data_IF_340943745602
#
_entry.id   IF_340943745602
#
_cell.length_a   1.000
_cell.length_b   1.000
_cell.length_c   1.000
_cell.angle_alpha   90.00
_cell.angle_beta   90.00
_cell.angle_gamma   90.00
#
_symmetry.space_group_name_H-M   'P 1'
#
loop_
_entity.id
_entity.type
_entity.pdbx_description
1 polymer ?
#
# COMPACT_ATOMS: atom_id res chain seq x y z
N UNK A 1 3.33 16.63 -0.78
CA UNK A 1 2.34 16.11 0.12
C UNK A 1 1.68 14.89 -0.31
N UNK A 2 1.04 14.26 0.38
CA UNK A 2 0.26 13.18 0.14
C UNK A 2 -0.81 12.92 1.12
N UNK A 3 -2.11 12.49 0.55
CA UNK A 3 -3.10 11.94 1.05
C UNK A 3 -3.46 10.27 1.03
N UNK A 4 -3.76 9.63 1.87
CA UNK A 4 -4.10 8.29 1.43
C UNK A 4 -5.65 7.58 1.83
N UNK A 5 -6.62 7.68 1.21
CA UNK A 5 -8.01 7.02 0.86
C UNK A 5 -8.02 5.78 1.41
N UNK A 6 -8.17 5.02 2.86
CA UNK A 6 -7.70 3.54 3.16
C UNK A 6 -9.68 3.09 3.15
N UNK A 7 -9.90 2.98 1.94
CA UNK A 7 -11.07 2.65 1.61
C UNK A 7 -11.80 0.95 2.49
N UNK A 8 -12.37 0.85 3.06
CA UNK A 8 -12.89 -0.32 3.64
C UNK A 8 -13.51 -1.51 2.70
N UNK A 9 -12.80 -2.70 2.58
CA UNK A 9 -13.45 -4.14 1.67
C UNK A 9 -13.73 -4.47 2.47
N UNK A 10 -13.77 -5.70 3.23
CA UNK A 10 -14.60 -6.65 3.44
C UNK A 10 -15.50 -6.54 4.82
N UNK A 11 -14.73 -5.32 5.17
CA UNK A 11 -15.53 -5.13 6.66
C UNK A 11 -16.88 -4.78 6.81
N UNK A 12 -17.76 -4.78 7.94
CA UNK A 12 -19.59 -4.36 7.72
C UNK A 12 -19.58 -2.59 6.76
N UNK A 13 -20.40 -2.96 6.30
CA UNK A 13 -20.61 -1.64 5.42
C UNK A 13 -19.73 -0.87 3.81
N UNK A 14 -18.29 -1.78 4.43
CA UNK A 14 -17.09 -2.13 3.34
C UNK A 14 -17.90 -2.22 1.87
N UNK A 15 -16.90 -1.92 0.60
CA UNK A 15 -17.19 -2.18 -0.54
C UNK A 15 -17.79 -3.53 -0.99
N UNK A 16 -17.44 -4.48 -0.52
CA UNK A 16 -17.99 -5.52 -0.83
C UNK A 16 -19.60 -5.64 -0.52
N UNK A 17 -20.04 -4.81 0.19
CA UNK A 17 -21.58 -4.59 1.03
C UNK A 17 -22.14 -3.46 0.26
N UNK A 18 -21.21 -2.53 0.43
CA UNK A 18 -22.16 -0.98 -0.23
C UNK A 18 -21.14 -0.53 -1.45
N UNK A 19 -20.80 -1.44 -2.37
CA UNK A 19 -19.75 -0.82 -3.30
C UNK A 19 -20.17 0.82 -3.97
N UNK A 20 -21.06 0.91 -3.69
CA UNK A 20 -21.48 2.80 -4.39
C UNK A 20 -21.20 3.61 -3.57
N UNK A 21 -21.27 3.44 -2.02
CA UNK A 21 -21.19 4.62 -0.91
C UNK A 21 -19.55 4.60 -0.54
N UNK A 22 -19.32 3.64 -0.56
CA UNK A 22 -17.78 3.08 -0.54
C UNK A 22 -16.86 3.69 -1.90
N UNK A 23 -17.34 3.71 -2.84
CA UNK A 23 -16.45 4.13 -4.18
C UNK A 23 -16.87 6.16 -3.98
N UNK A 24 -18.22 6.45 -3.60
CA UNK A 24 -17.97 7.84 -3.48
C UNK A 24 -17.57 8.58 -2.36
N UNK A 25 -17.12 7.78 -1.42
CA UNK A 25 -16.00 8.60 -0.64
C UNK A 25 -14.86 8.51 -0.80
N UNK A 26 -14.45 7.28 -1.41
CA UNK A 26 -13.00 7.31 -1.92
C UNK A 26 -12.37 8.63 -3.08
N UNK A 27 -13.56 8.55 -4.13
CA UNK A 27 -13.81 9.56 -5.17
C UNK A 27 -13.59 10.86 -5.23
N UNK A 28 -14.74 10.99 -3.42
CA UNK A 28 -14.42 12.71 -3.05
C UNK A 28 -12.60 13.03 -3.00
N UNK A 29 -12.50 12.09 -1.83
CA UNK A 29 -10.99 12.21 -1.34
C UNK A 29 -9.97 12.56 -2.80
N UNK A 30 -10.26 11.40 -3.78
CA UNK A 30 -9.37 11.37 -4.92
C UNK A 30 -9.86 13.51 -5.46
N UNK A 31 -10.70 13.41 -5.75
CA UNK A 31 -11.36 15.15 -6.10
C UNK A 31 -11.01 16.13 -5.34
N UNK A 32 -10.65 15.88 -4.42
CA UNK A 32 -9.77 16.79 -2.86
C UNK A 32 -8.91 17.00 -3.49
N UNK A 33 -7.96 15.89 -3.56
CA UNK A 33 -6.28 15.77 -3.78
C UNK A 33 -5.80 16.62 -4.72
N UNK A 34 -7.20 16.33 -6.21
CA UNK A 34 -6.27 16.64 -7.37
C UNK A 34 -6.54 18.02 -7.40
N UNK A 35 -7.87 18.61 -6.82
CA UNK A 35 -7.90 19.97 -6.24
C UNK A 35 -6.97 20.77 -5.60
N UNK A 36 -6.71 20.35 -4.65
CA UNK A 36 -5.65 21.20 -4.09
C UNK A 36 -3.56 20.62 -4.59
N UNK A 37 -3.73 19.94 -6.00
CA UNK A 37 -2.20 19.51 -6.13
C UNK A 37 -1.32 19.02 -5.14
N UNK A 38 -2.69 18.06 -4.57
CA UNK A 38 -1.96 16.84 -3.57
C UNK A 38 -1.69 15.19 -4.14
N UNK A 39 -0.70 14.42 -4.08
CA UNK A 39 -1.10 13.42 -3.99
C UNK A 39 -2.13 12.09 -3.81
N UNK A 40 -2.91 11.67 -3.95
CA UNK A 40 -3.62 10.81 -3.28
C UNK A 40 -3.40 9.26 -3.26
N UNK A 41 -2.56 8.42 -2.26
CA UNK A 41 -2.68 7.18 -2.36
C UNK A 41 -4.18 6.51 -2.84
N UNK A 42 -4.42 5.89 -3.15
CA UNK A 42 -6.15 5.04 -3.14
C UNK A 42 -5.79 3.43 -2.77
N UNK A 43 -6.55 3.10 -1.77
CA UNK A 43 -6.09 1.80 -1.07
C UNK A 43 -7.04 1.14 -0.75
N UNK A 44 -7.35 -0.17 -1.27
CA UNK A 44 -7.81 -1.31 -1.25
C UNK A 44 -7.43 -1.57 0.20
N UNK A 45 -8.46 -1.40 1.18
CA UNK A 45 -8.25 -1.36 2.68
C UNK A 45 -8.80 -2.60 2.99
N UNK A 46 -7.73 -3.72 3.25
CA UNK A 46 -8.62 -4.93 4.26
C UNK A 46 -7.17 -5.78 4.68
N UNK A 47 -7.14 -6.43 5.91
CA UNK A 47 -6.35 -7.28 6.85
C UNK A 47 -6.96 -8.89 6.42
N UNK A 48 -6.17 -9.53 5.60
CA UNK A 48 -6.62 -10.78 5.53
C UNK A 48 -6.22 -11.97 4.41
N UNK A 49 -5.94 -12.95 4.60
CA UNK A 49 -5.89 -13.96 3.83
C UNK A 49 -6.76 -14.24 2.62
N UNK A 50 -7.50 -13.82 2.54
CA UNK A 50 -8.22 -14.02 1.62
C UNK A 50 -8.51 -13.13 0.52
N UNK A 51 -8.31 -13.07 -1.10
CA UNK A 51 -7.94 -12.33 -1.71
C UNK A 51 -9.23 -12.22 -2.40
N UNK A 52 -9.62 -10.63 -3.43
CA UNK A 52 -10.67 -10.34 -3.97
C UNK A 52 -10.95 -10.15 -5.59
N UNK A 53 -9.62 -10.46 -5.97
CA UNK A 53 -9.12 -9.94 -7.40
C UNK A 53 -10.06 -9.51 -8.56
N UNK A 54 -11.72 -10.15 -8.34
CA UNK A 54 -12.32 -9.66 -9.64
C UNK A 54 -13.27 -8.79 -8.92
N UNK A 55 -13.45 -8.24 -7.70
CA UNK A 55 -13.31 -6.77 -6.88
C UNK A 55 -12.98 -6.06 -7.16
N UNK A 56 -11.43 -6.10 -6.95
CA UNK A 56 -10.18 -4.95 -7.16
C UNK A 56 -10.16 -4.84 -8.36
N UNK A 57 -10.33 -5.54 -9.34
CA UNK A 57 -10.26 -5.19 -11.02
C UNK A 57 -11.26 -4.46 -11.42
N UNK A 58 -12.72 -4.01 -10.79
CA UNK A 58 -13.49 -3.56 -11.23
C UNK A 58 -13.53 -2.25 -10.45
N UNK A 59 -12.79 -2.19 -9.27
CA UNK A 59 -12.82 -0.82 -8.68
C UNK A 59 -11.63 0.17 -9.39
N UNK A 60 -10.67 -1.02 -9.51
CA UNK A 60 -9.38 0.02 -9.82
C UNK A 60 -9.10 -0.11 -11.51
N UNK A 61 -9.77 -0.35 -12.19
CA UNK A 61 -10.53 -0.25 -13.87
C UNK A 61 -11.08 1.25 -13.98
N UNK A 62 -12.11 1.34 -12.35
CA UNK A 62 -13.14 2.71 -12.60
C UNK A 62 -12.36 3.63 -11.68
N UNK A 63 -11.38 3.51 -10.93
CA UNK A 63 -10.96 4.69 -10.45
C UNK A 63 -9.31 5.24 -11.75
N UNK A 64 -8.50 4.26 -11.80
CA UNK A 64 -7.54 4.32 -12.75
C UNK A 64 -7.99 5.41 -13.95
N UNK A 65 -9.54 4.82 -14.29
CA UNK A 65 -9.84 5.42 -15.40
C UNK A 65 -10.26 7.25 -15.39
N UNK A 66 -10.51 7.46 -14.31
CA UNK A 66 -10.55 9.09 -13.68
C UNK A 66 -9.39 9.22 -13.33
N UNK A 67 -8.45 8.77 -12.96
CA UNK A 67 -6.89 9.24 -12.21
C UNK A 67 -5.82 9.47 -14.19
N UNK A 68 -6.21 8.71 -15.41
CA UNK A 68 -6.14 8.50 -16.48
C UNK A 68 -4.66 10.34 -16.73
N UNK A 69 -4.09 10.26 -17.15
CA UNK A 69 -2.97 11.67 -16.81
C UNK A 69 -2.87 12.44 -15.92
N UNK A 70 -3.78 12.44 -14.74
CA UNK A 70 -3.69 13.51 -13.61
C UNK A 70 -1.81 12.54 -12.88
N UNK A 71 -1.28 13.61 -12.62
CA UNK A 71 0.36 13.39 -12.08
C UNK A 71 0.14 12.76 -10.65
N UNK A 72 -0.55 12.87 -9.79
CA UNK A 72 -0.83 12.46 -8.37
C UNK A 72 -1.77 11.52 -7.68
N UNK A 73 -1.93 10.33 -8.44
CA UNK A 73 -2.73 8.96 -8.42
C UNK A 73 -1.70 8.19 -8.20
N UNK A 74 -1.48 7.44 -6.69
CA UNK A 74 -1.08 6.32 -6.42
C UNK A 74 -1.92 5.04 -6.40
N UNK A 75 -1.66 3.53 -6.46
CA UNK A 75 -2.59 2.61 -5.92
C UNK A 75 -2.40 1.95 -5.45
N UNK A 76 -2.44 1.47 -4.27
CA UNK A 76 -2.17 0.54 -3.50
C UNK A 76 -3.10 -0.68 -3.42
N UNK A 77 -2.21 -1.61 -4.17
CA UNK A 77 -3.33 -3.00 -4.64
C UNK A 77 -4.09 -3.83 -3.71
N UNK A 78 -3.49 -3.50 -2.45
CA UNK A 78 -3.99 -4.25 -1.02
C UNK A 78 -3.13 -4.35 0.19
N UNK A 79 -3.78 -3.57 1.20
CA UNK A 79 -3.02 -3.49 1.95
C UNK A 79 -2.40 -4.01 3.30
N UNK A 80 -3.08 -4.88 3.58
CA UNK A 80 -2.32 -5.72 4.48
C UNK A 80 -2.99 -7.77 4.44
N UNK A 81 -1.72 -8.02 3.48
CA UNK A 81 -1.61 -9.42 3.12
C UNK A 81 -1.09 -10.08 4.28
N UNK A 82 -2.06 -10.85 5.32
CA UNK A 82 -1.64 -12.14 6.60
C UNK A 82 -0.62 -13.30 5.82
N UNK A 83 -1.69 -13.91 6.15
CA UNK A 83 -0.84 -15.58 5.46
C UNK A 83 -0.78 -16.09 4.83
N UNK A 84 -0.05 -15.10 3.27
CA UNK A 84 -0.12 -15.54 1.91
C UNK A 84 1.16 -15.45 1.65
N UNK A 85 1.63 -16.23 0.60
CA UNK A 85 2.94 -16.35 -0.02
C UNK A 85 3.30 -15.87 -0.92
N UNK A 86 4.63 -14.76 -1.32
CA UNK A 86 5.05 -13.36 -2.11
C UNK A 86 4.61 -13.81 -3.44
N UNK A 87 4.75 -15.33 -3.38
CA UNK A 87 3.95 -16.24 -5.06
C UNK A 87 2.94 -15.37 -5.51
N UNK A 88 1.99 -16.48 -4.60
CA UNK A 88 0.43 -15.90 -4.99
C UNK A 88 0.01 -14.41 -5.02
N UNK A 89 0.88 -13.58 -3.72
CA UNK A 89 0.58 -12.34 -3.67
C UNK A 89 1.25 -11.13 -5.02
N UNK A 90 2.31 -11.65 -5.43
CA UNK A 90 2.84 -11.19 -6.98
C UNK A 90 1.87 -11.39 -8.14
N UNK A 91 1.16 -12.82 -8.40
CA UNK A 91 0.40 -12.86 -9.17
C UNK A 91 -1.27 -12.42 -9.02
N UNK A 92 -1.36 -12.10 -7.97
CA UNK A 92 -2.84 -11.18 -7.44
C UNK A 92 -2.52 -9.80 -7.73
N UNK A 93 -1.41 -9.46 -7.68
CA UNK A 93 -0.57 -7.70 -8.35
C UNK A 93 -0.38 -7.52 -9.45
N UNK A 94 -0.08 -8.62 -9.93
CA UNK A 94 0.36 -8.71 -11.95
C UNK A 94 -1.14 -8.61 -11.96
N UNK A 95 -2.13 -8.98 -11.57
CA UNK A 95 -3.71 -9.19 -12.58
C UNK A 95 -4.02 -7.98 -12.33
N UNK A 96 -4.05 -7.43 -11.13
CA UNK A 96 -4.89 -5.58 -10.87
C UNK A 96 -4.09 -5.09 -11.68
N UNK A 97 -2.23 -4.88 -11.61
CA UNK A 97 -1.59 -3.88 -12.65
C UNK A 97 -1.79 -4.09 -14.02
N UNK A 98 -2.46 -5.24 -14.55
CA UNK A 98 -2.88 -5.00 -15.63
C UNK A 98 -4.02 -3.93 -16.08
N UNK A 99 -5.35 -5.08 -15.04
CA UNK A 99 -6.35 -3.48 -15.10
C UNK A 99 -6.16 -2.14 -14.92
N UNK A 100 -5.39 -1.73 -13.97
CA UNK A 100 -4.71 0.06 -14.02
C UNK A 100 -3.93 0.17 -15.14
N UNK A 101 -3.24 -0.52 -15.53
CA UNK A 101 -2.56 0.09 -17.02
C UNK A 101 -3.26 0.12 -17.76
N UNK A 102 -4.61 -0.79 -18.23
CA UNK A 102 -5.49 -0.94 -19.14
C UNK A 102 -5.98 0.97 -19.21
N UNK A 103 -6.14 2.06 -18.05
CA UNK A 103 -6.65 2.33 -17.97
C UNK A 103 -6.00 4.11 -17.65
N UNK A 104 -4.65 3.90 -16.96
CA UNK A 104 -3.92 4.64 -16.63
C UNK A 104 -1.95 3.94 -16.70
N UNK A 105 -1.42 3.78 -18.18
CA UNK A 105 -0.49 3.12 -18.50
C UNK A 105 0.71 3.49 -17.36
N UNK A 106 0.80 4.72 -17.29
CA UNK A 106 1.84 5.16 -15.92
C UNK A 106 1.74 5.46 -14.64
N UNK A 107 0.32 4.82 -14.32
CA UNK A 107 0.57 5.36 -12.67
C UNK A 107 1.25 4.23 -12.10
N UNK A 108 1.23 5.01 -10.82
CA UNK A 108 2.25 4.31 -9.50
C UNK A 108 1.33 3.37 -8.75
N UNK A 109 1.98 2.09 -8.47
CA UNK A 109 1.53 1.21 -8.12
C UNK A 109 2.36 0.76 -6.97
N UNK A 110 1.39 0.46 -5.97
CA UNK A 110 2.54 -0.02 -4.88
C UNK A 110 1.28 -1.14 -4.31
N UNK A 111 2.65 -2.19 -4.12
CA UNK A 111 2.66 -3.62 -4.23
C UNK A 111 2.29 -3.85 -2.69
N UNK A 112 1.32 -3.86 -2.15
CA UNK A 112 1.54 -4.90 -0.75
C UNK A 112 2.44 -6.15 -0.49
N UNK A 113 3.28 -6.37 0.77
CA UNK A 113 3.88 -7.48 1.15
C UNK A 113 3.35 -8.65 2.00
N UNK A 114 4.01 -9.47 1.80
CA UNK A 114 3.71 -10.69 3.10
C UNK A 114 3.84 -10.14 4.45
N UNK A 115 2.91 -10.72 5.29
CA UNK A 115 2.46 -10.64 7.11
C UNK A 115 2.68 -9.23 7.41
N UNK A 116 1.51 -8.57 6.91
CA UNK A 116 0.96 -7.31 7.22
C UNK A 116 2.43 -6.23 6.56
N UNK A 117 2.87 -6.32 5.21
CA UNK A 117 3.51 -6.21 4.75
C UNK A 117 4.98 -6.04 5.33
N UNK A 118 5.21 -6.60 6.34
CA UNK A 118 6.77 -6.68 6.88
C UNK A 118 7.56 -7.24 6.13
N UNK A 119 7.58 -8.35 4.99
CA UNK A 119 7.91 -9.57 4.39
C UNK A 119 8.71 -9.13 3.33
N UNK A 120 9.11 -7.54 3.11
CA UNK A 120 9.93 -6.87 1.96
C UNK A 120 10.96 -7.45 1.14
N UNK A 121 11.39 -8.03 2.02
CA UNK A 121 12.70 -9.04 1.97
C UNK A 121 12.42 -10.05 0.41
N UNK A 122 11.16 -10.85 0.89
CA UNK A 122 10.63 -11.49 0.16
C UNK A 122 10.50 -11.01 -1.39
N UNK A 123 9.49 -9.81 -1.48
CA UNK A 123 9.48 -9.12 -2.63
C UNK A 123 10.77 -8.59 -3.43
N UNK A 124 11.95 -8.62 -2.25
CA UNK A 124 13.57 -8.26 -3.11
C UNK A 124 14.08 -9.13 -3.86
N UNK A 125 13.48 -10.49 -3.33
CA UNK A 125 13.89 -11.91 -3.65
C UNK A 125 13.56 -12.14 -5.35
N UNK A 126 12.16 -11.65 -5.56
CA UNK A 126 11.38 -11.91 -6.83
C UNK A 126 10.44 -11.00 -7.02
N UNK A 127 11.18 -9.49 -7.35
CA UNK A 127 10.40 -8.41 -7.37
C UNK A 127 9.40 -8.85 -9.28
N UNK A 128 8.57 -7.89 -9.18
CA UNK A 128 7.73 -7.64 -10.50
C UNK A 128 8.37 -7.26 -11.74
N UNK A 129 8.90 -7.47 -12.80
CA UNK A 129 10.00 -7.10 -13.26
C UNK A 129 9.30 -6.76 -15.01
N UNK A 130 8.57 -6.97 -15.11
CA UNK A 130 7.93 -6.54 -16.34
C UNK A 130 7.19 -5.44 -16.57
N UNK A 131 7.08 -4.61 -15.60
CA UNK A 131 6.53 -3.36 -15.18
C UNK A 131 7.31 -2.11 -14.67
N UNK A 132 6.90 -0.95 -14.99
CA UNK A 132 7.86 0.15 -14.61
C UNK A 132 6.17 0.70 -13.39
N UNK A 133 7.11 1.79 -12.65
CA UNK A 133 6.48 2.84 -11.68
C UNK A 133 5.77 1.86 -11.04
N UNK A 134 5.85 0.38 -9.98
CA UNK A 134 5.99 -0.15 -9.21
C UNK A 134 7.17 0.37 -7.78
N UNK A 135 6.28 -0.01 -6.80
CA UNK A 135 6.89 0.48 -5.55
C UNK A 135 6.12 -0.68 -4.73
N UNK A 136 6.50 -1.07 -3.81
CA UNK A 136 6.38 -2.51 -2.71
C UNK A 136 5.92 -1.46 -1.16
N UNK A 137 5.35 -2.11 -0.58
CA UNK A 137 4.75 -1.46 0.88
C UNK A 137 5.28 -2.21 1.80
N UNK A 138 5.82 -1.08 2.57
CA UNK A 138 5.92 -1.44 4.06
C UNK A 138 5.55 -0.82 5.02
N UNK A 139 4.74 -1.96 6.55
CA UNK A 139 3.91 -1.23 7.19
C UNK A 139 4.94 -1.59 8.78
N UNK A 140 4.81 -0.53 9.86
CA UNK A 140 5.45 -0.42 11.22
C UNK A 140 4.87 0.11 12.04
N UNK A 141 5.12 -0.55 13.18
CA UNK A 141 4.60 0.50 14.19
C UNK A 141 5.15 0.69 14.88
N UNK A 142 5.90 1.62 15.63
CA UNK A 142 7.40 2.03 16.30
C UNK A 142 7.27 1.42 17.64
N UNK A 143 6.12 1.47 18.29
CA UNK A 143 5.82 0.89 19.95
C UNK A 143 5.94 -0.66 19.59
N UNK A 144 5.88 -1.42 18.64
CA UNK A 144 5.84 -2.85 18.38
C UNK A 144 7.65 -3.36 18.30
N UNK A 145 7.58 -4.61 19.15
CA UNK A 145 9.20 -4.26 19.61
C UNK A 145 9.73 -5.61 18.26
N UNK A 146 9.04 -6.37 17.56
CA UNK A 146 9.37 -6.89 16.28
C UNK A 146 9.47 -5.50 15.04
N UNK A 147 8.83 -4.52 15.10
CA UNK A 147 8.81 -3.91 14.39
C UNK A 147 10.34 -2.55 14.50
N UNK A 148 10.60 -2.97 15.25
CA UNK A 148 12.22 -1.79 15.38
C UNK A 148 13.33 -2.22 14.63
N UNK A 149 14.32 -2.68 15.51
CA UNK A 149 16.09 -3.07 14.95
C UNK A 149 15.79 -4.32 13.68
N UNK A 150 14.97 -4.76 13.59
CA UNK A 150 15.08 -6.23 13.32
C UNK A 150 13.95 -5.61 11.58
N UNK A 151 13.35 -5.51 11.80
CA UNK A 151 12.52 -5.00 10.65
C UNK A 151 13.14 -3.78 9.72
N UNK A 152 13.92 -2.86 10.48
CA UNK A 152 14.53 -1.81 9.74
C UNK A 152 15.58 -2.20 9.16
N UNK A 153 16.63 -3.73 9.91
CA UNK A 153 17.52 -4.00 9.10
C UNK A 153 16.98 -4.46 7.79
N UNK A 154 15.64 -5.58 7.64
CA UNK A 154 15.20 -6.30 7.20
C UNK A 154 14.77 -4.93 5.66
N UNK A 155 14.10 -3.82 5.95
CA UNK A 155 13.88 -3.18 5.35
C UNK A 155 15.23 -2.19 4.25
N UNK A 156 16.33 -2.03 5.09
CA UNK A 156 17.44 -1.48 4.88
C UNK A 156 17.80 -2.40 3.48
N UNK A 157 18.09 -3.67 3.82
CA UNK A 157 18.65 -4.61 3.00
C UNK A 157 18.06 -4.86 1.86
N UNK A 158 16.69 -4.74 2.16
CA UNK A 158 15.75 -4.96 0.61
C UNK A 158 15.90 -3.38 -0.47
N UNK A 159 15.61 -2.49 0.64
CA UNK A 159 15.93 -0.78 -0.41
C UNK A 159 17.58 -1.28 -0.65
N UNK A 160 18.69 -1.99 -0.06
CA UNK A 160 19.83 -1.63 -0.93
C UNK A 160 20.05 -2.97 -1.62
N UNK A 161 19.11 -3.50 -1.72
CA UNK A 161 18.80 -4.50 -3.25
C UNK A 161 18.19 -3.62 -4.04
N UNK A 162 17.66 -2.88 -4.25
CA UNK A 162 17.02 -1.97 -5.14
C UNK A 162 15.70 -1.96 -4.76
N UNK A 163 15.01 -2.86 -3.99
CA UNK A 163 13.53 -2.59 -4.30
C UNK A 163 12.93 -1.00 -3.80
N UNK A 164 12.33 -0.66 -4.80
CA UNK A 164 11.90 0.59 -4.65
C UNK A 164 10.50 0.60 -3.17
N UNK A 165 10.85 0.93 -1.84
CA UNK A 165 10.09 0.83 -1.20
C UNK A 165 9.05 1.78 -0.38
N UNK A 166 7.81 1.94 -0.24
CA UNK A 166 6.89 3.04 0.23
C UNK A 166 6.62 2.98 1.49
N UNK A 167 6.32 3.57 2.95
CA UNK A 167 5.62 3.56 3.64
C UNK A 167 3.92 3.82 3.61
N UNK A 168 3.44 3.29 3.31
CA UNK A 168 1.94 3.71 3.10
C UNK A 168 0.92 3.42 4.43
N UNK A 169 1.44 3.33 5.78
CA UNK A 169 0.99 2.80 6.63
C UNK A 169 2.12 2.95 7.75
N UNK A 170 2.34 4.02 8.46
CA UNK A 170 2.92 3.55 10.38
C UNK A 170 2.32 4.17 11.32
N UNK A 171 2.61 3.72 12.43
CA UNK A 171 2.09 4.10 13.81
C UNK A 171 3.25 4.45 14.71
N UNK A 172 3.16 5.02 15.54
CA UNK A 172 4.01 5.71 17.01
C UNK A 172 3.86 4.25 17.63
N UNK A 173 2.45 3.84 18.09
CA UNK A 173 2.37 3.10 19.35
C UNK A 173 2.57 1.67 18.85
N UNK A 174 2.06 0.63 19.48
CA UNK A 174 2.08 -0.71 19.48
C UNK A 174 1.28 -1.09 18.32
N UNK A 175 1.20 -2.22 17.93
CA UNK A 175 0.67 -2.39 16.54
C UNK A 175 -1.01 -2.71 16.82
N UNK A 176 -1.22 -3.08 17.86
CA UNK A 176 -2.92 -3.13 18.27
C UNK A 176 -3.47 -1.25 18.22
N UNK A 177 -2.46 -0.09 18.05
CA UNK A 177 -3.40 0.72 17.56
C UNK A 177 -3.61 1.94 18.87
N UNK A 178 -2.87 0.95 20.30
CA UNK A 178 -3.22 1.17 21.72
C UNK A 178 -2.38 1.10 22.31
N UNK A 179 -2.09 1.99 23.56
CA UNK A 179 -0.77 2.34 24.09
C UNK A 179 0.06 3.71 23.75
N UNK A 180 0.73 4.21 24.55
CA UNK A 180 1.93 4.66 24.46
C UNK A 180 2.80 5.31 23.06
N UNK A 181 2.98 5.97 22.71
CA UNK A 181 3.95 6.20 21.50
C UNK A 181 5.34 6.15 21.99
N UNK A 182 6.25 5.23 21.47
CA UNK A 182 7.52 5.16 21.25
C UNK A 182 8.09 5.92 20.46
N UNK A 183 8.11 7.41 20.81
CA UNK A 183 9.02 8.65 20.31
C UNK A 183 10.43 8.47 19.56
N UNK A 184 11.35 7.50 20.76
CA UNK A 184 12.41 6.97 20.60
C UNK A 184 12.87 6.07 19.17
N UNK A 185 11.86 5.00 19.10
CA UNK A 185 11.74 4.51 18.32
C UNK A 185 10.75 4.48 16.86
N UNK A 186 10.52 5.83 17.11
CA UNK A 186 9.82 6.49 15.47
C UNK A 186 10.60 7.60 15.09
N UNK A 187 12.18 8.03 15.98
CA UNK A 187 13.08 8.82 15.17
C UNK A 187 14.29 8.07 14.73
N UNK A 188 14.25 6.77 14.78
CA UNK A 188 15.06 5.90 14.40
C UNK A 188 14.31 5.06 13.30
N UNK A 189 13.01 5.10 12.97
CA UNK A 189 12.33 5.08 11.82
C UNK A 189 13.08 6.01 10.41
N UNK A 190 12.59 7.50 11.11
CA UNK A 190 12.47 8.38 10.38
C UNK A 190 14.42 8.65 9.89
N UNK A 191 15.58 8.45 10.35
CA UNK A 191 16.46 8.17 10.44
C UNK A 191 16.68 7.26 9.15
N UNK A 192 16.01 6.63 9.02
CA UNK A 192 16.49 4.89 8.42
C UNK A 192 15.98 5.57 6.65
N UNK A 193 14.68 5.88 6.81
CA UNK A 193 13.41 6.44 5.62
C UNK A 193 14.66 8.04 4.85
N UNK A 194 14.57 8.89 5.71
CA UNK A 194 15.17 9.62 5.33
C UNK A 194 16.73 9.78 4.61
N UNK A 195 17.34 8.76 5.42
CA UNK A 195 18.91 8.45 4.66
C UNK A 195 18.91 7.52 3.53
N UNK A 196 17.63 6.70 3.28
CA UNK A 196 17.25 6.20 2.20
C UNK A 196 16.38 6.53 0.74
N UNK A 197 15.96 7.83 0.93
CA UNK A 197 15.03 8.80 -0.20
C UNK A 197 16.46 9.17 -1.03
#
# INVERSE_FOLDING_TARGET
DIVRGAMGVENDKGYLQDPQTEYEKEEAVVDAAIKNCMYVLIDWHYTSATAYPDQAEKFFEKIAAKCAGKCNCLYETWNEPTDVDWSTLKSYHERIIKAIRAKDPDGVIIAGTPKWDQDVDKAAADPIKDQTNIMYTLHFYAGEQSHQEPLRKKAEAAIDAGLPIFVTEYGTTPASGDGEPNLAQTDEWYKLLDRKN
#
